data_IF_289642259948
#
_entry.id   IF_289642259948
#
_cell.length_a   1.000
_cell.length_b   1.000
_cell.length_c   1.000
_cell.angle_alpha   90.00
_cell.angle_beta   90.00
_cell.angle_gamma   90.00
#
_symmetry.space_group_name_H-M   'P 1'
#
loop_
_entity.id
_entity.type
_entity.pdbx_description
1 polymer ?
#
# COMPACT_ATOMS: atom_id res chain seq x y z
N UNK A 1 -4.91 9.69 -14.72
CA UNK A 1 -4.52 11.25 -15.74
C UNK A 1 -5.15 11.81 -14.69
N UNK A 2 -3.89 11.99 -13.86
CA UNK A 2 -3.90 13.30 -12.56
C UNK A 2 -4.11 14.59 -13.47
N UNK A 3 -5.25 14.99 -13.36
CA UNK A 3 -5.39 16.06 -13.54
C UNK A 3 -5.18 17.70 -12.66
N UNK A 4 -4.14 17.81 -12.82
CA UNK A 4 -3.76 19.04 -11.95
C UNK A 4 -5.17 20.34 -12.23
N UNK A 5 -5.38 20.37 -11.00
CA UNK A 5 -6.70 21.29 -10.88
C UNK A 5 -6.06 22.51 -10.35
N UNK A 6 -5.94 23.59 -11.20
CA UNK A 6 -5.36 24.86 -11.07
C UNK A 6 -6.72 25.51 -9.92
N UNK A 7 -6.32 26.61 -9.51
CA UNK A 7 -6.94 27.05 -7.94
C UNK A 7 -8.22 28.10 -8.62
N UNK A 8 -8.83 27.88 -9.37
CA UNK A 8 -9.88 28.72 -10.06
C UNK A 8 -11.13 28.20 -10.16
N UNK A 9 -12.05 27.52 -9.31
CA UNK A 9 -13.45 27.02 -9.42
C UNK A 9 -14.44 27.88 -9.13
N UNK A 10 -14.66 28.12 -11.15
CA UNK A 10 -16.01 28.71 -11.13
C UNK A 10 -16.27 27.31 -11.51
N UNK A 11 -17.69 27.48 -10.86
CA UNK A 11 -18.79 26.18 -10.87
C UNK A 11 -19.80 26.74 -12.09
N UNK A 12 -19.31 26.26 -13.72
CA UNK A 12 -20.68 26.02 -14.63
C UNK A 12 -21.33 25.20 -14.47
N UNK A 13 -22.34 25.25 -14.31
CA UNK A 13 -23.46 24.38 -14.29
C UNK A 13 -23.69 24.27 -16.24
N UNK A 14 -23.86 22.94 -16.42
CA UNK A 14 -24.25 22.54 -17.49
C UNK A 14 -23.01 21.50 -18.26
N UNK A 15 -23.78 20.32 -18.10
CA UNK A 15 -23.97 19.60 -19.36
C UNK A 15 -24.40 18.02 -18.58
N UNK A 16 -25.42 17.95 -18.33
CA UNK A 16 -26.41 16.53 -18.20
C UNK A 16 -26.36 15.67 -19.91
N UNK A 17 -25.50 14.77 -19.64
CA UNK A 17 -25.95 13.92 -21.24
C UNK A 17 -26.29 12.74 -20.11
N UNK A 18 -27.24 11.80 -20.77
CA UNK A 18 -27.97 10.91 -20.11
C UNK A 18 -27.29 9.30 -20.66
N UNK A 19 -27.11 8.50 -19.95
CA UNK A 19 -26.89 7.34 -20.13
C UNK A 19 -25.83 6.76 -19.96
N UNK A 20 -25.14 6.88 -18.76
CA UNK A 20 -24.50 6.07 -17.88
C UNK A 20 -24.21 6.46 -16.70
N UNK A 21 -24.52 5.08 -15.62
CA UNK A 21 -24.76 4.98 -13.71
C UNK A 21 -23.46 5.47 -13.62
N UNK A 22 -23.24 6.38 -13.31
CA UNK A 22 -21.92 6.92 -12.64
C UNK A 22 -22.12 7.30 -11.43
N UNK A 23 -21.99 6.45 -10.25
CA UNK A 23 -21.89 6.17 -8.95
C UNK A 23 -21.17 7.56 -8.56
N UNK A 24 -21.43 8.99 -8.04
CA UNK A 24 -20.24 9.86 -7.28
C UNK A 24 -20.44 10.08 -5.69
N UNK A 25 -19.50 9.09 -5.39
CA UNK A 25 -19.07 9.04 -4.12
C UNK A 25 -18.77 10.95 -3.60
N UNK A 26 -19.36 11.89 -3.72
CA UNK A 26 -18.92 12.80 -2.84
C UNK A 26 -18.29 12.73 -1.58
N UNK A 27 -17.76 12.56 -1.35
CA UNK A 27 -17.22 12.57 0.39
C UNK A 27 -16.99 13.63 0.48
N UNK A 28 -17.93 14.89 0.66
CA UNK A 28 -17.57 15.90 1.22
C UNK A 28 -17.37 16.13 2.90
N UNK A 29 -15.57 15.89 3.07
CA UNK A 29 -15.03 15.37 4.35
C UNK A 29 -14.62 17.09 4.64
N UNK A 30 -15.27 17.94 4.42
CA UNK A 30 -15.18 19.40 4.72
C UNK A 30 -15.80 20.00 6.10
N UNK A 31 -15.20 19.43 7.47
CA UNK A 31 -15.02 20.48 8.34
C UNK A 31 -14.16 19.93 9.47
N UNK A 32 -13.16 19.70 8.95
CA UNK A 32 -11.93 19.96 10.32
C UNK A 32 -10.43 20.34 9.84
N UNK A 33 -9.98 21.92 10.56
CA UNK A 33 -9.40 22.15 10.58
C UNK A 33 -8.52 23.05 9.12
N UNK A 34 -8.66 24.11 9.02
CA UNK A 34 -8.31 24.66 7.18
C UNK A 34 -7.25 25.29 7.34
N UNK A 35 -6.78 25.47 8.58
CA UNK A 35 -5.40 26.44 8.32
C UNK A 35 -4.00 25.78 8.95
N UNK A 36 -3.99 25.24 9.86
CA UNK A 36 -3.33 24.39 10.48
C UNK A 36 -2.16 23.05 9.39
N UNK A 37 -3.35 22.74 8.42
CA UNK A 37 -3.17 21.41 7.57
C UNK A 37 -2.42 21.55 6.84
N UNK A 38 -2.21 23.39 5.85
CA UNK A 38 -1.51 23.04 4.79
C UNK A 38 -0.12 23.68 4.98
N UNK A 39 0.08 23.89 6.20
CA UNK A 39 1.56 24.09 6.42
C UNK A 39 1.79 23.06 6.83
N UNK A 40 1.41 21.70 7.56
CA UNK A 40 2.16 20.49 7.96
C UNK A 40 1.93 19.32 6.41
N UNK A 41 0.86 19.82 6.21
CA UNK A 41 0.88 18.90 4.33
C UNK A 41 2.81 19.35 3.30
N UNK A 42 2.92 20.83 3.68
CA UNK A 42 3.91 21.74 2.98
C UNK A 42 5.37 20.72 3.83
N UNK A 43 5.48 20.97 4.84
CA UNK A 43 6.41 20.00 5.65
C UNK A 43 6.54 19.02 5.70
N UNK A 44 5.29 17.91 5.20
CA UNK A 44 5.41 16.63 5.07
C UNK A 44 6.25 16.13 3.13
N UNK A 45 5.93 17.52 2.67
CA UNK A 45 5.98 16.91 1.62
C UNK A 45 7.74 17.25 0.96
N UNK A 46 8.39 18.23 1.93
CA UNK A 46 9.22 18.43 1.85
C UNK A 46 10.48 17.65 2.57
N UNK A 47 9.91 17.07 3.44
CA UNK A 47 10.81 16.09 4.16
C UNK A 47 11.00 14.69 3.41
N UNK A 48 9.21 14.32 2.92
CA UNK A 48 9.62 13.19 1.89
C UNK A 48 10.66 13.47 0.66
N UNK A 49 9.67 14.73 0.31
CA UNK A 49 10.89 15.09 -0.83
C UNK A 49 12.44 14.39 -0.59
N UNK A 50 13.13 14.94 0.44
CA UNK A 50 14.19 14.62 0.81
C UNK A 50 14.27 13.51 0.86
N UNK A 51 14.00 12.44 1.86
CA UNK A 51 13.89 11.38 2.24
C UNK A 51 13.84 10.28 0.96
N UNK A 52 13.56 10.81 -0.67
CA UNK A 52 13.03 9.91 -1.70
C UNK A 52 14.06 8.39 -2.01
N UNK A 53 15.32 9.51 -2.41
CA UNK A 53 16.94 8.67 -2.59
C UNK A 53 17.09 7.71 -1.56
N UNK A 54 17.56 8.78 -0.57
CA UNK A 54 17.69 7.27 0.71
C UNK A 54 17.16 6.43 1.32
N UNK A 55 15.40 6.41 0.73
CA UNK A 55 14.55 5.60 1.29
C UNK A 55 14.82 4.55 -0.17
N UNK A 56 14.81 4.92 -1.25
CA UNK A 56 15.25 3.94 -2.00
C UNK A 56 16.60 3.41 -1.73
N UNK A 57 17.67 3.95 -1.63
CA UNK A 57 19.02 3.02 -1.20
C UNK A 57 18.43 2.27 0.15
N UNK A 58 17.69 2.62 0.98
CA UNK A 58 17.86 1.52 2.21
C UNK A 58 16.98 0.65 1.54
N UNK A 59 15.77 0.72 1.16
CA UNK A 59 15.20 -0.58 0.77
C UNK A 59 16.07 -1.34 -0.25
N UNK A 60 16.95 -1.08 -1.59
CA UNK A 60 17.71 -1.76 -1.66
C UNK A 60 19.06 -2.23 -1.23
N UNK A 61 19.53 -1.99 -0.26
CA UNK A 61 20.58 -2.20 0.69
C UNK A 61 19.64 -3.33 1.50
N UNK A 62 18.77 -3.14 1.87
CA UNK A 62 18.18 -4.04 2.91
C UNK A 62 17.65 -5.25 2.31
N UNK A 63 17.27 -5.35 1.07
CA UNK A 63 16.85 -7.05 0.69
C UNK A 63 17.73 -8.12 1.02
N UNK A 64 18.84 -8.14 1.12
CA UNK A 64 19.70 -9.33 1.87
C UNK A 64 19.05 -9.66 3.02
N UNK A 65 18.75 -8.47 3.96
CA UNK A 65 18.59 -8.51 5.38
C UNK A 65 16.94 -9.08 5.63
N UNK A 66 16.45 -8.34 4.50
CA UNK A 66 14.90 -8.54 4.25
C UNK A 66 14.40 -10.44 4.02
N UNK A 67 15.43 -10.97 2.65
CA UNK A 67 15.28 -12.44 2.69
C UNK A 67 15.74 -12.98 3.99
N UNK A 68 17.08 -12.95 4.13
CA UNK A 68 17.38 -13.45 5.48
C UNK A 68 16.27 -13.89 6.70
N UNK A 69 15.99 -12.64 7.01
CA UNK A 69 14.61 -12.47 8.22
C UNK A 69 13.61 -13.15 7.50
N UNK A 70 13.07 -13.70 6.38
CA UNK A 70 11.95 -14.35 6.37
C UNK A 70 12.44 -16.23 6.84
N UNK A 71 13.32 -16.38 7.50
CA UNK A 71 14.07 -17.70 8.19
C UNK A 71 13.29 -17.24 9.65
N UNK A 72 12.97 -16.23 10.15
CA UNK A 72 12.19 -15.76 11.55
C UNK A 72 10.53 -16.32 11.17
N UNK A 73 10.32 -16.21 10.04
CA UNK A 73 9.00 -16.55 9.89
C UNK A 73 8.90 -18.49 9.85
N UNK A 74 7.90 -18.26 11.12
CA UNK A 74 7.52 -19.99 11.27
C UNK A 74 6.32 -20.49 10.04
N UNK A 75 7.32 -21.08 8.98
CA UNK A 75 6.05 -21.28 7.96
C UNK A 75 6.14 -22.66 8.48
N UNK A 76 5.14 -23.38 7.96
CA UNK A 76 4.63 -24.94 8.81
C UNK A 76 4.18 -24.92 9.53
N UNK A 77 3.26 -24.14 10.69
CA UNK A 77 2.91 -23.82 11.55
C UNK A 77 1.25 -24.23 11.00
N UNK A 78 0.18 -24.45 11.72
CA UNK A 78 -1.15 -24.77 11.36
C UNK A 78 -2.24 -23.60 11.21
N UNK A 79 -1.35 -22.05 11.45
CA UNK A 79 -1.81 -21.22 11.29
C UNK A 79 -1.48 -20.82 9.71
N UNK A 80 0.10 -20.68 9.40
CA UNK A 80 0.58 -20.92 7.86
C UNK A 80 -0.14 -21.23 6.90
N UNK A 81 -0.78 -22.84 7.01
CA UNK A 81 -1.54 -24.07 6.45
C UNK A 81 -2.75 -22.86 6.41
N UNK A 82 -3.87 -22.83 7.33
CA UNK A 82 -5.10 -22.13 7.13
C UNK A 82 -4.70 -20.88 5.93
N UNK A 83 -3.51 -20.11 6.42
CA UNK A 83 -3.34 -18.98 5.42
C UNK A 83 -3.07 -18.90 3.72
N UNK A 84 -2.26 -20.52 3.92
CA UNK A 84 -2.17 -20.87 2.13
C UNK A 84 -3.16 -21.38 1.67
N UNK A 85 -4.23 -22.06 2.44
CA UNK A 85 -5.46 -22.39 1.98
C UNK A 85 -6.41 -21.69 1.28
N UNK A 86 -6.50 -20.08 2.66
CA UNK A 86 -7.03 -19.14 2.42
C UNK A 86 -6.19 -18.18 0.90
N UNK A 87 -5.35 -18.38 0.72
CA UNK A 87 -4.67 -18.10 -0.57
C UNK A 87 -5.03 -18.44 -1.68
N UNK A 88 -4.90 -20.04 -1.52
CA UNK A 88 -5.19 -21.23 -2.77
C UNK A 88 -6.76 -20.62 -3.24
N UNK A 89 -7.55 -20.85 -1.92
CA UNK A 89 -9.16 -20.47 -2.33
C UNK A 89 -9.38 -19.26 -3.27
N UNK A 90 -8.45 -18.28 -2.61
CA UNK A 90 -8.42 -16.78 -3.76
C UNK A 90 -8.23 -17.13 -5.49
N UNK A 91 -7.03 -17.76 -5.64
CA UNK A 91 -7.04 -17.97 -6.88
C UNK A 91 -7.83 -19.22 -7.66
N UNK A 92 -8.52 -19.79 -6.74
CA UNK A 92 -9.26 -21.16 -7.47
C UNK A 92 -10.06 -20.52 -7.61
N UNK A 93 -10.68 -19.60 -6.78
CA UNK A 93 -12.00 -18.37 -7.25
C UNK A 93 -11.94 -17.59 -8.50
N UNK A 94 -10.38 -17.36 -8.50
CA UNK A 94 -10.18 -16.25 -9.51
C UNK A 94 -10.09 -16.86 -10.96
N UNK A 95 -9.86 -18.56 -10.59
CA UNK A 95 -9.50 -19.31 -11.93
C UNK A 95 -11.03 -20.19 -12.40
N UNK A 96 -12.00 -19.85 -11.68
CA UNK A 96 -13.30 -20.12 -11.81
C UNK A 96 -14.33 -19.32 -12.47
N UNK A 97 -13.84 -17.98 -11.79
CA UNK A 97 -14.70 -16.98 -12.06
C UNK A 97 -14.37 -16.22 -13.23
N UNK A 98 -13.43 -16.74 -14.01
CA UNK A 98 -12.25 -16.20 -15.28
C UNK A 98 -12.98 -15.07 -15.77
N UNK A 99 -14.33 -15.27 -15.95
CA UNK A 99 -15.02 -13.88 -16.89
C UNK A 99 -15.31 -12.99 -16.68
N UNK A 100 -15.09 -12.45 -14.90
CA UNK A 100 -15.22 -11.20 -13.96
C UNK A 100 -14.02 -10.84 -13.73
N UNK A 101 -12.80 -9.87 -14.03
CA UNK A 101 -12.01 -9.34 -13.45
C UNK A 101 -12.50 -8.51 -12.04
N UNK A 102 -12.52 -8.15 -11.10
CA UNK A 102 -12.85 -7.77 -9.71
C UNK A 102 -11.75 -5.69 -10.20
N UNK A 103 -11.60 -6.20 -11.38
CA UNK A 103 -11.22 -4.81 -11.63
C UNK A 103 -11.81 -3.48 -10.78
N UNK A 104 -12.75 -3.06 -10.58
CA UNK A 104 -13.44 -2.07 -9.99
C UNK A 104 -13.15 -2.18 -8.80
N UNK A 105 -12.82 -2.78 -7.70
CA UNK A 105 -12.22 -3.81 -6.69
C UNK A 105 -10.69 -3.12 -6.45
N UNK A 106 -10.04 -3.37 -7.53
CA UNK A 106 -8.57 -3.22 -7.47
C UNK A 106 -8.28 -1.58 -7.59
N UNK A 107 -9.11 -1.15 -8.35
CA UNK A 107 -9.14 -0.08 -8.83
C UNK A 107 -9.29 1.12 -7.46
N UNK A 108 -10.76 0.61 -6.87
CA UNK A 108 -10.98 1.45 -5.53
C UNK A 108 -10.07 1.72 -4.23
N UNK A 109 -9.55 0.15 -4.31
CA UNK A 109 -8.22 -0.23 -2.99
C UNK A 109 -7.42 0.88 -3.53
N UNK A 110 -7.01 0.97 -4.96
CA UNK A 110 -5.84 1.72 -5.61
C UNK A 110 -5.96 3.31 -4.36
N UNK A 111 -7.45 4.31 -5.44
CA UNK A 111 -7.74 4.90 -4.69
C UNK A 111 -7.67 5.39 -3.12
N UNK A 112 -8.24 4.27 -2.66
CA UNK A 112 -8.26 4.35 -1.38
C UNK A 112 -6.87 4.43 -0.21
N UNK A 113 -6.15 3.55 -0.93
CA UNK A 113 -4.50 3.68 -0.82
C UNK A 113 -4.29 5.08 -0.97
N UNK A 114 -4.16 6.07 -2.29
CA UNK A 114 -3.79 7.05 -2.14
C UNK A 114 -4.44 8.21 -1.27
N UNK A 115 -5.71 7.81 -0.90
CA UNK A 115 -6.72 8.64 0.10
C UNK A 115 -5.45 8.63 1.12
N UNK A 116 -5.43 7.39 2.10
CA UNK A 116 -4.89 7.05 3.21
C UNK A 116 -3.47 7.81 3.21
N UNK A 117 -2.67 7.45 2.62
CA UNK A 117 -1.62 8.05 2.41
C UNK A 117 -1.59 10.14 2.46
N UNK A 118 -2.66 10.33 1.60
CA UNK A 118 -2.79 11.70 1.31
C UNK A 118 -3.44 12.48 3.18
N UNK A 119 -4.04 11.49 3.68
CA UNK A 119 -4.77 11.99 5.07
C UNK A 119 -3.14 11.46 5.88
N UNK A 120 -2.43 10.56 5.99
CA UNK A 120 -1.67 10.82 6.72
C UNK A 120 -0.23 11.77 6.55
N UNK A 121 -0.13 12.56 5.70
CA UNK A 121 0.43 13.12 5.66
C UNK A 121 0.06 14.29 5.13
N UNK A 122 -0.95 14.71 5.79
CA UNK A 122 -2.33 15.89 6.27
C UNK A 122 -2.34 16.67 4.87
N UNK A 123 -2.65 15.67 3.59
CA UNK A 123 -3.35 16.40 2.49
C UNK A 123 -4.77 16.28 2.66
N UNK A 124 -5.20 17.50 2.41
CA UNK A 124 -6.60 17.94 2.58
C UNK A 124 -7.67 16.85 0.99
N UNK A 125 -8.26 15.77 1.48
CA UNK A 125 -8.69 14.67 0.14
C UNK A 125 -10.05 15.78 -0.16
N UNK A 126 -9.79 16.46 -1.62
CA UNK A 126 -11.19 16.76 -2.44
C UNK A 126 -12.32 16.11 -3.12
N UNK A 127 -12.35 15.06 -3.30
CA UNK A 127 -12.89 13.69 -3.90
C UNK A 127 -12.19 12.45 -4.17
N UNK A 128 -12.78 11.67 -4.66
CA UNK A 128 -12.57 10.27 -5.47
C UNK A 128 -13.55 10.23 -6.24
N UNK A 129 -13.01 9.74 -7.73
CA UNK A 129 -13.86 9.04 -8.59
C UNK A 129 -13.80 7.89 -8.42
N UNK A 130 -14.44 6.97 -9.07
CA UNK A 130 -14.77 5.44 -9.27
C UNK A 130 -15.73 5.20 -10.69
N UNK A 131 -14.87 5.10 -11.78
CA UNK A 131 -15.29 4.98 -12.86
C UNK A 131 -16.08 3.44 -13.12
N UNK A 132 -16.80 2.96 -12.92
CA UNK A 132 -18.33 1.55 -13.01
C UNK A 132 -17.13 1.13 -14.26
N UNK A 133 -17.28 2.05 -15.27
CA UNK A 133 -16.89 1.02 -16.23
C UNK A 133 -15.28 0.55 -16.62
N UNK A 134 -14.52 -0.07 -15.62
CA UNK A 134 -13.39 -0.10 -15.93
C UNK A 134 -12.31 1.25 -16.23
N UNK A 135 -12.37 1.91 -16.61
CA UNK A 135 -11.85 3.02 -17.26
C UNK A 135 -10.63 3.67 -16.15
N UNK A 136 -10.62 2.90 -15.13
CA UNK A 136 -10.04 4.03 -13.96
C UNK A 136 -10.89 4.37 -12.63
N UNK A 137 -9.48 4.80 -11.78
CA UNK A 137 -10.33 6.02 -10.97
C UNK A 137 -9.22 7.21 -10.69
N UNK A 138 -10.05 8.20 -9.64
CA UNK A 138 -8.66 9.40 -9.63
C UNK A 138 -9.43 9.70 -8.21
N UNK A 139 -8.43 10.49 -7.25
CA UNK A 139 -8.38 10.86 -6.44
C UNK A 139 -7.60 12.31 -6.44
N UNK A 140 -8.43 13.27 -5.75
CA UNK A 140 -7.72 14.51 -5.71
C UNK A 140 -7.55 14.90 -4.54
N UNK A 141 -6.70 15.47 -4.41
CA UNK A 141 -5.91 16.21 -3.14
C UNK A 141 -5.73 17.78 -2.88
N UNK A 142 -5.51 18.51 -2.23
CA UNK A 142 -4.80 20.13 -1.99
C UNK A 142 -3.90 19.80 -1.66
N UNK A 143 -3.15 20.22 -2.33
CA UNK A 143 -1.10 20.84 -2.12
C UNK A 143 -0.38 19.87 -3.74
N UNK A 144 1.06 19.72 -3.24
CA UNK A 144 1.91 19.71 -4.28
C UNK A 144 1.83 18.45 -4.59
N UNK A 145 1.41 17.23 -3.11
CA UNK A 145 1.92 16.06 -2.61
C UNK A 145 3.27 15.16 -2.66
N UNK A 146 3.18 14.41 -2.56
CA UNK A 146 4.52 13.09 -2.61
C UNK A 146 4.74 12.09 -2.55
N UNK A 147 6.02 11.82 -3.39
CA UNK A 147 6.01 10.48 -3.88
C UNK A 147 5.58 9.00 -3.17
N UNK A 148 5.18 9.21 -1.78
CA UNK A 148 4.82 8.06 -0.36
C UNK A 148 3.27 7.98 -1.10
N UNK A 149 2.58 9.22 -1.54
CA UNK A 149 0.50 8.90 -1.80
C UNK A 149 1.34 8.33 -3.22
N UNK A 150 2.11 8.77 -4.39
CA UNK A 150 1.96 8.21 -5.62
C UNK A 150 2.03 6.94 -5.29
N UNK A 151 3.29 6.38 -4.79
CA UNK A 151 3.96 4.57 -4.87
C UNK A 151 2.89 3.82 -4.12
N UNK A 152 2.22 4.44 -2.66
CA UNK A 152 1.76 3.71 -1.52
C UNK A 152 0.91 2.13 -2.33
N UNK A 153 -0.22 2.04 -3.38
CA UNK A 153 -0.90 1.40 -3.84
C UNK A 153 0.00 0.17 -3.93
N UNK A 154 1.16 0.74 -4.72
CA UNK A 154 1.66 -0.50 -5.25
C UNK A 154 2.86 -1.38 -4.36
N UNK A 155 2.46 -1.22 -2.73
CA UNK A 155 3.45 -1.87 -2.20
C UNK A 155 2.88 -2.06 -0.62
N UNK A 156 1.85 -0.97 -0.59
CA UNK A 156 1.25 -1.16 0.80
C UNK A 156 -0.67 -1.50 0.82
N UNK A 157 -0.11 -2.86 1.59
CA UNK A 157 -1.55 -4.17 1.66
C UNK A 157 -2.63 -2.96 2.56
N UNK A 158 -3.21 -1.98 2.01
CA UNK A 158 -4.18 -1.17 3.25
C UNK A 158 -4.90 -2.39 3.57
N UNK A 159 -5.92 -3.11 2.90
CA UNK A 159 -7.14 -3.97 3.79
C UNK A 159 -6.41 -5.04 4.23
N UNK A 160 -4.89 -5.33 4.20
CA UNK A 160 -4.67 -6.42 5.24
C UNK A 160 -4.09 -5.25 6.44
N UNK A 161 -3.42 -4.00 6.47
CA UNK A 161 -3.57 -3.36 7.25
C UNK A 161 -4.32 -2.99 8.39
N UNK A 162 -5.79 -2.67 7.95
CA UNK A 162 -6.94 -2.35 8.55
C UNK A 162 -7.45 -3.80 9.00
N UNK A 163 -7.31 -4.68 8.78
CA UNK A 163 -7.94 -6.03 8.91
C UNK A 163 -6.69 -6.62 10.09
N UNK A 164 -4.92 -6.16 9.92
CA UNK A 164 -4.23 -6.15 11.34
C UNK A 164 -4.74 -5.54 12.15
N UNK A 165 -5.03 -4.38 12.31
CA UNK A 165 -5.50 -3.26 13.17
C UNK A 165 -6.86 -3.84 14.23
N UNK A 166 -8.05 -4.14 12.82
CA UNK A 166 -9.41 -4.66 13.16
C UNK A 166 -9.22 -5.87 14.59
N UNK A 167 -8.34 -6.81 13.70
CA UNK A 167 -7.95 -7.84 14.96
C UNK A 167 -7.32 -7.63 16.28
N UNK A 168 -6.81 -6.60 16.07
CA UNK A 168 -5.63 -6.00 17.51
C UNK A 168 -6.80 -5.20 18.63
N UNK A 169 -8.14 -4.46 17.80
CA UNK A 169 -8.81 -4.02 18.53
C UNK A 169 -10.07 -4.70 18.98
N UNK A 170 -10.20 -5.63 18.45
CA UNK A 170 -11.78 -6.66 18.39
C UNK A 170 -11.58 -8.02 19.41
N UNK A 171 -10.04 -8.55 19.34
CA UNK A 171 -10.18 -9.32 19.59
C UNK A 171 -8.62 -9.72 20.42
N UNK A 172 -8.64 -10.27 21.60
CA UNK A 172 -6.71 -11.11 22.24
C UNK A 172 -6.62 -12.29 21.67
N UNK A 173 -7.86 -13.21 20.96
CA UNK A 173 -7.14 -14.52 20.57
C UNK A 173 -7.12 -14.43 18.85
N UNK A 174 -7.18 -13.95 18.35
CA UNK A 174 -7.34 -13.81 16.66
C UNK A 174 -6.21 -14.73 16.23
N UNK A 175 -4.99 -14.35 16.34
CA UNK A 175 -3.97 -14.89 15.83
C UNK A 175 -4.44 -16.39 15.97
N UNK A 176 -4.99 -16.94 16.61
CA UNK A 176 -5.20 -18.55 16.80
C UNK A 176 -6.58 -18.84 16.21
N UNK A 177 -7.23 -18.53 15.41
CA UNK A 177 -8.46 -18.79 14.81
C UNK A 177 -7.73 -18.82 13.23
N UNK A 178 -8.19 -19.94 12.78
CA UNK A 178 -7.60 -20.76 11.24
C UNK A 178 -8.34 -19.96 10.32
N UNK A 179 -9.84 -19.45 10.94
CA UNK A 179 -10.51 -18.89 9.47
C UNK A 179 -10.06 -17.15 9.82
N UNK A 180 -9.81 -17.09 10.57
CA UNK A 180 -9.14 -15.80 10.37
C UNK A 180 -7.73 -15.44 9.06
N UNK A 181 -6.83 -16.59 9.81
CA UNK A 181 -5.70 -16.58 9.10
C UNK A 181 -5.97 -17.26 7.89
N UNK A 182 -7.32 -17.55 7.32
CA UNK A 182 -7.52 -18.46 5.42
C UNK A 182 -7.87 -16.54 5.31
N UNK A 183 -9.01 -15.90 5.99
CA UNK A 183 -9.17 -14.48 5.74
C UNK A 183 -7.99 -13.77 5.48
N UNK A 184 -7.07 -13.72 6.19
CA UNK A 184 -5.73 -13.15 5.58
C UNK A 184 -4.63 -13.43 4.61
N UNK A 185 -4.95 -14.95 4.24
CA UNK A 185 -4.49 -15.55 3.26
C UNK A 185 -5.05 -15.20 2.28
N UNK A 186 -6.66 -15.10 1.90
CA UNK A 186 -7.26 -14.94 0.67
C UNK A 186 -6.61 -13.45 0.74
N UNK A 187 -7.06 -12.33 1.61
CA UNK A 187 -6.43 -10.90 0.90
C UNK A 187 -4.79 -10.43 0.90
N UNK A 188 -4.53 -11.75 0.71
CA UNK A 188 -2.76 -11.28 0.71
C UNK A 188 -2.41 -11.48 -0.76
N UNK A 189 -3.54 -13.03 -1.15
CA UNK A 189 -3.38 -13.23 -2.29
C UNK A 189 -3.73 -12.22 -3.51
N UNK A 190 -4.93 -11.60 -3.24
CA UNK A 190 -5.78 -10.47 -3.86
C UNK A 190 -4.73 -9.23 -3.83
N UNK A 191 -4.24 -8.89 -2.86
CA UNK A 191 -2.96 -7.95 -2.65
C UNK A 191 -1.63 -7.91 -3.40
N UNK A 192 -1.24 -9.43 -4.19
CA UNK A 192 0.13 -9.90 -4.53
C UNK A 192 -0.47 -9.47 -6.16
N UNK A 193 -1.72 -10.09 -6.31
CA UNK A 193 -2.38 -9.97 -7.95
C UNK A 193 -2.56 -8.59 -8.18
N UNK A 194 -3.39 -8.02 -7.17
CA UNK A 194 -3.38 -6.37 -7.75
C UNK A 194 -2.17 -6.01 -8.23
N UNK A 195 -0.99 -6.22 -7.30
CA UNK A 195 0.51 -5.52 -7.44
C UNK A 195 0.82 -5.62 -9.03
N UNK A 196 0.55 -7.00 -9.14
CA UNK A 196 1.01 -7.57 -10.26
C UNK A 196 0.05 -6.84 -11.73
N UNK A 197 -0.64 -6.77 -11.14
CA UNK A 197 -1.48 -5.98 -12.72
C UNK A 197 -1.87 -4.87 -12.96
N UNK A 198 -1.20 -4.03 -11.66
CA UNK A 198 -0.82 -2.59 -11.57
C UNK A 198 0.59 -2.32 -12.04
N UNK A 199 1.10 -2.97 -11.85
CA UNK A 199 3.10 -2.40 -12.00
C UNK A 199 3.24 -2.96 -13.60
N UNK A 200 2.89 -1.90 -14.05
CA UNK A 200 3.31 -1.94 -16.01
C UNK A 200 3.65 -0.45 -15.95
N UNK A 201 4.49 -0.36 -17.51
CA UNK A 201 5.24 0.91 -17.81
C UNK A 201 4.48 2.48 -18.46
N UNK A 202 3.21 1.83 -18.32
CA UNK A 202 2.10 2.97 -18.56
C UNK A 202 1.49 4.01 -17.60
N UNK A 203 2.03 3.22 -16.45
CA UNK A 203 1.24 3.87 -14.85
C UNK A 203 1.92 5.28 -14.82
N UNK A 204 1.16 5.96 -14.66
CA UNK A 204 1.18 8.16 -14.73
C UNK A 204 1.77 7.95 -13.11
N UNK A 205 1.44 7.38 -12.66
CA UNK A 205 2.17 7.38 -10.93
C UNK A 205 3.73 7.33 -11.28
N UNK A 206 4.28 5.93 -11.97
CA UNK A 206 5.40 5.59 -12.01
C UNK A 206 6.38 6.83 -12.82
N UNK A 207 5.65 7.46 -13.62
CA UNK A 207 6.00 8.71 -14.76
C UNK A 207 6.16 9.92 -13.97
N UNK A 208 5.44 10.10 -12.81
CA UNK A 208 5.35 11.66 -12.03
C UNK A 208 6.54 11.47 -11.16
N UNK A 209 6.58 9.87 -10.45
CA UNK A 209 7.63 10.09 -9.32
C UNK A 209 8.91 8.98 -10.09
N UNK A 210 9.32 8.59 -11.15
CA UNK A 210 10.13 8.85 -11.70
C UNK A 210 10.33 6.78 -12.01
N UNK A 211 10.52 6.31 -12.95
CA UNK A 211 10.85 4.41 -13.05
C UNK A 211 12.05 4.10 -12.52
N UNK A 212 13.42 4.99 -12.11
CA UNK A 212 14.40 4.85 -11.54
C UNK A 212 14.24 4.56 -9.92
N UNK A 213 13.66 5.34 -9.54
CA UNK A 213 13.24 5.26 -7.96
C UNK A 213 12.03 3.84 -7.66
N UNK A 214 11.12 3.79 -8.68
CA UNK A 214 10.10 2.57 -8.31
C UNK A 214 10.61 1.47 -8.44
N UNK A 215 11.92 1.27 -9.63
CA UNK A 215 12.16 0.29 -9.19
C UNK A 215 13.31 0.04 -8.40
N UNK A 216 14.27 1.06 -8.02
CA UNK A 216 14.97 0.05 -6.73
C UNK A 216 14.17 0.56 -5.10
N UNK A 217 13.54 0.92 -5.47
CA UNK A 217 12.34 1.13 -4.07
C UNK A 217 11.19 0.13 -3.99
N UNK A 218 10.49 0.03 -4.59
CA UNK A 218 9.39 -1.09 -4.80
C UNK A 218 9.46 -2.66 -4.15
N UNK A 219 10.85 -3.20 -4.84
CA UNK A 219 11.23 -4.51 -4.47
C UNK A 219 10.94 -4.57 -2.98
N UNK A 220 12.04 -3.90 -2.37
CA UNK A 220 12.48 -3.84 -0.86
C UNK A 220 10.81 -3.76 -0.20
N UNK A 221 10.48 -2.67 -0.46
CA UNK A 221 9.22 -2.39 0.26
C UNK A 221 8.12 -3.04 0.35
N UNK A 222 8.02 -3.82 -0.75
CA UNK A 222 7.03 -5.03 -1.06
C UNK A 222 7.24 -6.25 -0.82
N UNK A 223 8.57 -6.64 -0.73
CA UNK A 223 8.95 -7.52 0.48
C UNK A 223 8.69 -7.29 1.67
N UNK A 224 9.33 -6.10 2.19
CA UNK A 224 9.04 -6.33 3.91
C UNK A 224 7.20 -5.95 4.29
N UNK A 225 6.61 -5.19 3.29
CA UNK A 225 5.30 -5.03 3.72
C UNK A 225 4.93 -7.01 3.88
N UNK A 226 4.73 -7.60 2.88
CA UNK A 226 4.47 -8.80 2.16
C UNK A 226 4.63 -9.91 3.99
N UNK A 227 6.35 -9.45 4.43
CA UNK A 227 6.54 -10.37 5.22
C UNK A 227 6.57 -10.15 6.79
N UNK A 228 5.88 -8.47 6.79
CA UNK A 228 5.39 -7.73 7.81
C UNK A 228 3.82 -8.80 8.15
N UNK A 229 3.32 -8.73 6.91
CA UNK A 229 1.74 -9.52 7.09
C UNK A 229 2.22 -10.96 7.51
N UNK A 230 3.23 -11.90 6.53
CA UNK A 230 3.53 -13.20 7.37
C UNK A 230 4.06 -13.27 9.09
N UNK A 231 3.98 -12.02 9.15
CA UNK A 231 4.83 -12.07 10.71
C UNK A 231 3.85 -11.91 11.72
N UNK A 232 2.71 -10.83 11.36
CA UNK A 232 1.23 -10.21 12.02
C UNK A 232 0.79 -12.13 12.30
N UNK A 233 0.98 -12.69 10.89
CA UNK A 233 -0.22 -13.79 10.74
C UNK A 233 0.24 -14.89 11.79
N UNK A 234 0.92 -15.23 11.87
CA UNK A 234 2.17 -16.26 13.05
C UNK A 234 2.43 -15.73 14.71
N UNK A 235 1.94 -14.66 14.58
CA UNK A 235 1.95 -14.13 15.94
C UNK A 235 1.49 -12.97 16.36
N UNK A 236 0.46 -12.23 15.12
CA UNK A 236 0.64 -10.55 16.36
C UNK A 236 1.58 -9.75 16.00
N UNK A 237 1.68 -8.44 16.79
CA UNK A 237 2.24 -7.75 16.37
C UNK A 237 3.58 -7.52 17.51
N UNK A 238 3.81 -8.90 18.14
CA UNK A 238 4.68 -9.58 19.07
C UNK A 238 5.76 -10.73 17.83
N UNK A 239 5.09 -10.96 17.09
CA UNK A 239 5.94 -11.37 15.95
C UNK A 239 6.27 -10.33 14.87
N UNK A 240 5.45 -9.51 14.37
CA UNK A 240 6.00 -8.07 13.22
C UNK A 240 7.35 -7.65 14.01
N UNK A 241 7.20 -7.30 15.50
CA UNK A 241 8.36 -6.64 16.36
C UNK A 241 9.63 -7.91 16.44
N UNK A 242 9.50 -8.49 16.26
CA UNK A 242 10.83 -9.95 16.30
C UNK A 242 11.18 -9.48 15.04
N UNK A 243 10.63 -9.46 13.61
CA UNK A 243 10.76 -9.52 12.48
C UNK A 243 11.75 -8.24 12.20
N UNK A 244 10.80 -6.93 12.60
CA UNK A 244 12.10 -5.70 11.97
C UNK A 244 12.79 -5.70 12.73
N UNK A 245 12.95 -6.46 14.42
CA UNK A 245 14.25 -6.30 14.57
C UNK A 245 15.41 -7.35 14.15
N UNK A 246 14.96 -8.26 13.45
CA UNK A 246 15.79 -9.08 12.90
C UNK A 246 16.35 -8.68 11.44
N UNK A 247 15.25 -8.05 10.80
CA UNK A 247 15.90 -7.18 9.80
C UNK A 247 16.92 -5.78 10.39
N UNK A 248 16.42 -5.27 11.56
CA UNK A 248 17.50 -4.43 11.22
C UNK A 248 19.18 -4.79 11.75
N UNK A 249 18.80 -5.73 12.81
CA UNK A 249 19.97 -6.45 13.34
C UNK A 249 21.09 -6.96 11.81
N UNK A 250 20.07 -7.63 11.09
CA UNK A 250 20.65 -8.12 9.79
C UNK A 250 21.45 -7.69 8.85
N UNK A 251 20.81 -6.37 8.73
CA UNK A 251 21.22 -4.90 8.02
C UNK A 251 22.51 -4.35 9.12
N UNK A 252 22.26 -4.19 9.73
CA UNK A 252 23.56 -3.88 10.62
C UNK A 252 25.06 -4.57 10.69
N UNK A 253 24.81 -6.00 10.64
CA UNK A 253 25.93 -7.12 10.26
C UNK A 253 26.15 -6.81 9.31
N UNK A 254 25.21 -7.08 8.35
CA UNK A 254 25.59 -6.97 6.69
C UNK A 254 26.44 -5.67 6.32
N UNK A 255 26.28 -4.35 7.01
CA UNK A 255 27.03 -3.02 7.16
C UNK A 255 28.27 -3.49 7.32
N UNK A 256 28.53 -3.62 8.72
CA UNK A 256 29.53 -3.80 9.48
C UNK A 256 30.76 -5.05 8.42
N UNK A 257 30.43 -6.02 8.08
CA UNK A 257 31.02 -7.16 7.01
C UNK A 257 31.83 -6.28 5.88
N UNK A 258 30.70 -5.36 5.42
CA UNK A 258 30.91 -4.92 4.02
C UNK A 258 31.99 -3.99 4.26
N UNK A 259 31.95 -2.92 5.76
CA UNK A 259 32.69 -2.04 5.93
C UNK A 259 34.25 -2.93 6.45
N UNK A 260 34.41 -4.25 7.23
CA UNK A 260 35.36 -4.21 7.42
C UNK A 260 36.35 -4.83 6.35
N UNK A 261 35.33 -5.24 4.81
CA UNK A 261 36.08 -5.88 3.69
C UNK A 261 36.84 -4.54 3.58
N UNK A 262 36.47 -3.15 3.02
CA UNK A 262 36.98 -2.09 2.67
C UNK A 262 38.01 -1.45 3.86
N UNK A 263 38.00 -1.88 5.20
CA UNK A 263 39.00 -0.51 5.46
C UNK A 263 40.43 -1.58 6.54
N UNK A 264 40.06 -3.39 6.41
CA UNK A 264 40.88 -3.98 6.35
C UNK A 264 41.74 -3.86 5.37
#
# INVERSE_FOLDING_TARGET
MFAKINTDLTISDGFIKEGRQSWHFVFCLSCFCVRKGDKMARLMDLLLGLAKWPAALLAVLSLPALVQALHYLQLGNLRFFAFAGGAFLYLALKIIAAARSNISMQILAHELTHTFFALLTFHKVVHIHLNMDESGGAMGFKGKGNWLITIAPYFFPLFLFFMMLAVTFFSSKIPDSLMVNGVFGYFFAYHLESILVQIHGEQPDFQEVGFPFCWLFLPGANLFACSAVLAFNNGGWLSVEKYVTAVYKLNMRNITEIMSYFIG
#
